data_IF_882056053735
#
_entry.id   IF_882056053735
#
_cell.length_a   1.000
_cell.length_b   1.000
_cell.length_c   1.000
_cell.angle_alpha   90.00
_cell.angle_beta   90.00
_cell.angle_gamma   90.00
#
_symmetry.space_group_name_H-M   'P 1'
#
loop_
_entity.id
_entity.type
_entity.pdbx_description
1 polymer ?
#
# COMPACT_ATOMS: atom_id res chain seq x y z
N UNK A 1 16.00 59.38 6.02
CA UNK A 1 15.68 59.61 4.47
C UNK A 1 16.40 58.90 3.91
N UNK A 2 16.39 57.50 3.48
CA UNK A 2 16.96 57.08 2.36
C UNK A 2 15.93 55.80 1.95
N UNK A 3 15.40 55.85 0.62
CA UNK A 3 15.12 54.72 -0.05
C UNK A 3 16.08 54.15 -1.05
N UNK A 4 16.33 52.97 -0.71
CA UNK A 4 16.75 52.44 -1.67
C UNK A 4 15.66 51.41 -2.50
N UNK A 5 15.94 51.68 -3.70
CA UNK A 5 15.08 51.16 -4.71
C UNK A 5 15.13 49.67 -4.89
N UNK A 6 14.04 49.42 -5.22
CA UNK A 6 14.38 47.47 -4.59
C UNK A 6 14.54 47.22 -6.13
N UNK A 7 15.42 46.39 -7.38
CA UNK A 7 15.37 46.41 -8.52
C UNK A 7 14.64 45.40 -8.54
N UNK A 8 13.22 45.69 -9.18
CA UNK A 8 12.52 44.89 -9.85
C UNK A 8 12.94 44.14 -11.13
N UNK A 9 14.06 43.49 -11.18
CA UNK A 9 14.81 43.06 -12.42
C UNK A 9 15.65 42.15 -12.41
N UNK A 10 14.98 41.08 -12.53
CA UNK A 10 15.60 39.54 -13.04
C UNK A 10 14.70 38.40 -12.88
N UNK A 11 13.09 38.72 -12.90
CA UNK A 11 12.42 37.04 -12.67
C UNK A 11 11.46 37.74 -14.00
N UNK A 12 12.25 37.63 -15.17
CA UNK A 12 11.48 37.59 -16.66
C UNK A 12 12.37 36.56 -17.05
N UNK A 13 12.43 35.13 -17.17
CA UNK A 13 13.15 34.44 -18.25
C UNK A 13 12.60 32.79 -18.35
N UNK A 14 12.11 32.47 -17.09
CA UNK A 14 11.82 31.03 -16.90
C UNK A 14 10.25 30.75 -16.81
N UNK A 15 9.29 31.17 -17.89
CA UNK A 15 8.15 30.32 -17.60
C UNK A 15 7.62 30.58 -19.17
N UNK A 16 8.07 30.02 -19.72
CA UNK A 16 7.43 29.43 -21.08
C UNK A 16 8.22 27.81 -21.42
N UNK A 17 6.95 26.65 -20.78
CA UNK A 17 7.54 25.62 -20.98
C UNK A 17 5.74 24.56 -20.66
N UNK A 18 4.77 25.66 -21.40
CA UNK A 18 3.58 24.97 -21.68
C UNK A 18 3.88 23.62 -22.32
N UNK A 19 3.79 22.10 -21.78
CA UNK A 19 3.74 21.34 -22.23
C UNK A 19 2.45 20.95 -22.77
N UNK A 20 1.77 21.15 -24.31
CA UNK A 20 0.90 20.54 -24.11
C UNK A 20 1.24 18.67 -24.61
N UNK A 21 0.26 18.57 -23.29
CA UNK A 21 -0.02 16.76 -23.48
C UNK A 21 -0.90 16.48 -23.98
N UNK A 22 -1.21 16.30 -25.13
CA UNK A 22 -1.90 15.77 -26.30
C UNK A 22 -2.74 14.35 -25.62
N UNK A 23 -3.78 14.53 -24.63
CA UNK A 23 -4.81 13.84 -24.24
C UNK A 23 -5.43 12.70 -25.83
N UNK A 24 -4.88 11.69 -26.03
CA UNK A 24 -4.82 10.89 -26.79
C UNK A 24 -6.19 10.04 -26.45
N UNK A 25 -7.52 9.67 -26.54
CA UNK A 25 -8.72 9.38 -26.30
C UNK A 25 -8.57 7.85 -26.19
N UNK A 26 -9.02 7.01 -24.95
CA UNK A 26 -8.78 5.84 -24.63
C UNK A 26 -9.27 4.38 -25.70
N UNK A 27 -8.11 4.14 -26.30
CA UNK A 27 -8.20 2.67 -26.87
C UNK A 27 -8.80 1.31 -25.98
N UNK A 28 -10.26 1.11 -26.68
CA UNK A 28 -10.45 0.08 -25.51
C UNK A 28 -10.37 -1.12 -26.13
N UNK A 29 -10.07 -2.40 -24.84
CA UNK A 29 -10.00 -3.61 -25.52
C UNK A 29 -9.17 -4.32 -25.86
N UNK A 30 -7.66 -4.17 -25.32
CA UNK A 30 -7.04 -5.15 -25.16
C UNK A 30 -6.16 -5.53 -23.68
N UNK A 31 -7.01 -5.01 -22.78
CA UNK A 31 -5.96 -5.10 -21.36
C UNK A 31 -5.98 -5.95 -20.70
N UNK A 32 -6.84 -7.13 -20.89
CA UNK A 32 -7.67 -8.22 -19.87
C UNK A 32 -6.33 -9.61 -20.31
N UNK A 33 -5.01 -9.75 -21.62
CA UNK A 33 -4.20 -10.73 -21.32
C UNK A 33 -3.29 -10.45 -21.06
N UNK A 34 -2.59 -9.05 -21.42
CA UNK A 34 -1.57 -8.09 -20.56
C UNK A 34 -1.44 -8.09 -19.22
N UNK A 35 -2.63 -7.74 -18.23
CA UNK A 35 -3.01 -7.43 -17.53
C UNK A 35 -3.11 -9.69 -16.29
N UNK A 36 -3.31 -10.37 -17.61
CA UNK A 36 -3.51 -11.34 -16.36
C UNK A 36 -2.12 -12.05 -16.15
N UNK A 37 -1.37 -12.00 -17.52
CA UNK A 37 0.58 -12.15 -17.26
C UNK A 37 1.14 -11.95 -16.34
N UNK A 38 0.97 -10.23 -16.41
CA UNK A 38 1.30 -9.24 -15.24
C UNK A 38 1.40 -9.35 -13.87
N UNK A 39 -0.61 -10.10 -13.96
CA UNK A 39 -0.60 -10.58 -12.33
C UNK A 39 -0.29 -11.81 -12.13
N UNK A 40 0.13 -12.72 -12.48
CA UNK A 40 0.68 -14.00 -12.67
C UNK A 40 1.83 -14.24 -12.23
N UNK A 41 2.37 -13.47 -13.10
CA UNK A 41 4.01 -12.95 -12.77
C UNK A 41 4.16 -12.35 -10.66
N UNK A 42 3.15 -11.50 -11.47
CA UNK A 42 3.14 -10.55 -9.86
C UNK A 42 2.81 -11.53 -8.62
N UNK A 43 1.74 -12.02 -9.07
CA UNK A 43 1.34 -13.24 -7.81
C UNK A 43 2.17 -14.51 -7.52
N UNK A 44 3.49 -14.85 -8.68
CA UNK A 44 3.87 -15.59 -7.99
C UNK A 44 5.26 -14.96 -7.56
N UNK A 45 5.34 -13.92 -7.63
CA UNK A 45 6.77 -13.18 -7.03
C UNK A 45 5.98 -12.83 -5.42
N UNK A 46 4.77 -12.59 -4.77
CA UNK A 46 4.20 -12.88 -3.98
C UNK A 46 4.05 -13.71 -2.76
N UNK A 47 3.69 -15.00 -3.78
CA UNK A 47 3.59 -16.01 -3.33
C UNK A 47 5.34 -16.76 -3.33
N UNK A 48 6.40 -16.33 -3.97
CA UNK A 48 7.66 -16.47 -3.45
C UNK A 48 8.23 -16.18 -2.31
N UNK A 49 7.80 -14.68 -2.05
CA UNK A 49 8.01 -13.83 -0.82
C UNK A 49 7.38 -14.04 0.18
N UNK A 50 5.99 -14.32 0.45
CA UNK A 50 5.22 -15.47 1.19
C UNK A 50 6.33 -16.26 2.20
N UNK A 51 6.40 -17.44 1.21
CA UNK A 51 6.97 -18.88 1.23
C UNK A 51 8.42 -18.34 2.08
N UNK A 52 9.39 -17.13 1.62
CA UNK A 52 10.47 -17.16 1.98
C UNK A 52 10.35 -15.75 3.69
N UNK A 53 9.21 -15.61 3.84
CA UNK A 53 9.04 -14.74 5.03
C UNK A 53 9.68 -15.94 6.31
N UNK A 54 10.73 -15.32 7.17
CA UNK A 54 11.21 -15.36 8.35
C UNK A 54 10.02 -15.61 9.58
N UNK A 55 9.19 -16.46 9.94
CA UNK A 55 8.43 -16.55 10.86
C UNK A 55 8.32 -15.68 12.05
N UNK A 56 10.19 -15.87 12.47
CA UNK A 56 10.34 -15.70 13.65
C UNK A 56 9.84 -16.36 15.48
N UNK A 57 9.23 -17.50 14.99
CA UNK A 57 8.34 -18.15 15.47
C UNK A 57 7.13 -17.75 15.77
N UNK A 58 5.96 -17.04 15.05
CA UNK A 58 5.04 -16.64 14.55
C UNK A 58 3.98 -17.80 13.92
N UNK A 59 2.64 -17.44 13.88
CA UNK A 59 1.77 -18.03 13.25
C UNK A 59 2.32 -17.24 11.51
N UNK A 60 2.21 -17.54 10.70
CA UNK A 60 1.97 -16.81 8.87
C UNK A 60 0.27 -16.48 9.13
N UNK A 61 0.18 -15.39 8.22
CA UNK A 61 -1.25 -14.40 8.24
C UNK A 61 -1.57 -15.54 7.22
N UNK A 62 -3.08 -15.53 6.77
CA UNK A 62 -3.42 -16.29 5.73
C UNK A 62 -2.59 -15.62 4.48
N UNK A 63 -2.40 -16.44 2.98
CA UNK A 63 -2.05 -16.26 2.22
C UNK A 63 -2.34 -15.25 1.12
N UNK A 64 -4.15 -14.80 1.62
CA UNK A 64 -4.91 -14.23 0.17
C UNK A 64 -4.91 -12.52 0.92
N UNK A 65 -4.75 -12.99 2.47
CA UNK A 65 -4.70 -11.74 3.31
C UNK A 65 -3.43 -11.19 3.43
N UNK A 66 -2.44 -11.39 3.24
CA UNK A 66 -0.95 -11.54 3.06
C UNK A 66 -0.73 -10.18 1.60
N UNK A 67 -1.29 -11.45 0.44
CA UNK A 67 -1.58 -10.89 -1.22
C UNK A 67 -2.15 -9.64 -1.22
N UNK A 68 -3.59 -9.28 -0.46
CA UNK A 68 -3.78 -8.20 -0.72
C UNK A 68 -3.38 -7.16 -0.04
N UNK A 69 -2.98 -7.72 1.30
CA UNK A 69 -2.22 -6.19 2.08
C UNK A 69 -0.99 -5.54 1.20
N UNK A 70 -0.04 -6.48 0.54
CA UNK A 70 1.18 -6.46 0.31
C UNK A 70 0.96 -5.88 -1.16
N UNK A 71 -0.10 -6.27 -1.98
CA UNK A 71 -0.62 -4.85 -3.11
C UNK A 71 -1.43 -3.41 -2.72
N UNK A 72 -1.74 -3.37 -1.19
CA UNK A 72 -1.89 -2.26 -0.98
C UNK A 72 -0.99 -1.38 -0.57
N UNK A 73 -0.01 -1.90 0.02
CA UNK A 73 1.39 -1.44 1.06
C UNK A 73 2.06 -1.08 -0.31
N UNK A 74 2.61 -1.68 -1.67
CA UNK A 74 3.14 -1.22 -3.11
C UNK A 74 2.74 0.02 -3.45
N UNK A 75 1.21 -0.14 -3.71
CA UNK A 75 0.45 0.79 -4.14
C UNK A 75 0.68 2.54 -3.71
N UNK A 76 0.68 1.90 -2.02
CA UNK A 76 0.80 3.64 -1.17
C UNK A 76 2.68 4.00 -2.02
N UNK A 77 3.71 2.39 -1.76
CA UNK A 77 4.91 3.01 -1.51
C UNK A 77 5.16 3.58 -2.87
N UNK A 78 4.59 3.35 -4.00
CA UNK A 78 4.82 3.70 -5.35
C UNK A 78 4.06 4.95 -5.75
N UNK A 79 3.06 5.18 -5.24
CA UNK A 79 2.96 6.89 -4.43
C UNK A 79 3.57 7.78 -3.92
N UNK A 80 4.50 7.56 -3.14
CA UNK A 80 5.38 8.03 -1.94
C UNK A 80 4.53 8.52 -0.75
N UNK A 81 3.17 7.56 -0.35
CA UNK A 81 2.49 8.05 0.45
C UNK A 81 3.11 7.88 1.95
N UNK A 82 4.15 6.24 1.77
CA UNK A 82 4.71 5.43 2.48
C UNK A 82 6.16 5.47 2.84
N UNK A 83 7.12 5.64 3.49
CA UNK A 83 8.29 5.74 3.00
C UNK A 83 9.33 4.13 3.63
N UNK A 84 8.32 3.81 5.41
CA UNK A 84 8.95 2.47 5.69
C UNK A 84 8.64 1.19 4.79
N UNK A 85 9.44 0.10 5.25
CA UNK A 85 9.75 -0.90 4.75
C UNK A 85 8.70 -1.64 5.79
N UNK A 86 7.57 -1.55 6.79
CA UNK A 86 6.78 -2.17 7.28
C UNK A 86 5.57 -2.21 7.27
N UNK A 87 5.20 -3.28 6.55
CA UNK A 87 3.55 -3.84 6.43
C UNK A 87 3.15 -4.21 7.72
N UNK A 88 2.53 -3.48 7.93
CA UNK A 88 0.94 -3.95 9.22
C UNK A 88 -0.24 -4.41 8.44
N UNK A 89 -0.52 -6.17 8.50
CA UNK A 89 -1.52 -6.82 8.45
C UNK A 89 -2.64 -7.03 9.10
N UNK A 90 -3.54 -6.97 9.28
CA UNK A 90 -4.87 -7.28 10.26
C UNK A 90 -5.83 -8.36 9.10
N UNK A 91 -6.07 -8.76 9.75
CA UNK A 91 -6.87 -10.25 9.17
C UNK A 91 -8.85 -9.84 9.75
N UNK A 92 -9.14 -9.59 9.71
CA UNK A 92 -11.04 -9.12 10.16
C UNK A 92 -11.61 -10.70 9.56
N UNK A 93 -11.27 -11.52 8.73
CA UNK A 93 -11.94 -13.10 8.85
C UNK A 93 -11.93 -13.72 9.77
N UNK A 94 -10.70 -13.42 10.49
CA UNK A 94 -10.27 -14.26 12.07
C UNK A 94 -11.34 -13.71 12.98
N UNK A 95 -11.54 -14.62 13.79
CA UNK A 95 -12.12 -14.44 15.38
C UNK A 95 -11.46 -13.22 16.57
N UNK A 96 -12.06 -12.40 16.77
CA UNK A 96 -11.17 -11.49 17.63
C UNK A 96 -10.88 -12.27 18.69
N UNK A 97 -11.15 -13.07 19.06
CA UNK A 97 -10.50 -13.93 20.34
C UNK A 97 -9.14 -15.09 19.78
N UNK A 98 -8.63 -14.94 18.53
CA UNK A 98 -7.14 -15.24 17.82
C UNK A 98 -6.14 -14.54 17.95
N UNK A 99 -5.09 -14.14 17.73
CA UNK A 99 -4.25 -12.82 17.04
C UNK A 99 -4.50 -13.13 15.50
N UNK A 100 -4.53 -11.85 15.17
CA UNK A 100 -4.83 -11.39 13.66
C UNK A 100 -4.82 -10.47 12.99
N UNK A 101 -3.37 -9.72 13.93
CA UNK A 101 -2.61 -8.84 13.70
C UNK A 101 -0.72 -9.90 13.26
N UNK A 102 -0.44 -8.82 12.34
CA UNK A 102 0.68 -9.08 11.70
C UNK A 102 1.75 -7.75 11.48
N UNK A 103 2.83 -7.99 12.44
CA UNK A 103 4.03 -6.53 11.20
C UNK A 103 4.64 -7.20 11.08
N UNK A 104 5.39 -6.49 9.71
CA UNK A 104 6.31 -7.28 8.96
C UNK A 104 6.96 -6.20 8.33
N UNK A 105 8.68 -6.89 9.12
CA UNK A 105 9.39 -5.44 8.19
C UNK A 105 10.24 -6.47 6.81
N UNK A 106 9.53 -5.95 5.75
CA UNK A 106 9.67 -6.61 4.41
C UNK A 106 11.30 -6.06 3.57
N UNK A 107 12.11 -5.22 4.44
CA UNK A 107 13.71 -5.27 4.15
C UNK A 107 14.20 -6.29 4.63
N UNK A 108 13.90 -7.36 5.72
CA UNK A 108 14.24 -8.50 6.17
C UNK A 108 13.47 -9.66 5.75
N UNK A 109 12.33 -9.26 5.60
CA UNK A 109 11.09 -10.36 5.09
C UNK A 109 10.78 -11.29 6.42
N UNK A 110 10.70 -10.60 7.93
CA UNK A 110 10.51 -11.28 9.19
C UNK A 110 9.68 -10.22 9.67
N UNK A 111 8.52 -11.29 10.21
CA UNK A 111 7.83 -11.49 11.25
C UNK A 111 7.99 -10.83 12.51
N UNK A 112 7.76 -9.71 12.74
CA UNK A 112 8.18 -8.59 14.21
C UNK A 112 7.26 -8.65 15.16
N UNK A 113 5.78 -9.18 14.45
CA UNK A 113 5.28 -9.18 15.83
C UNK A 113 3.11 -10.16 15.17
N UNK A 114 2.88 -10.83 16.19
CA UNK A 114 1.88 -11.37 15.89
C UNK A 114 0.84 -11.18 17.16
N UNK A 115 0.06 -10.51 16.60
CA UNK A 115 -1.45 -10.19 18.06
C UNK A 115 -2.46 -10.09 17.87
N UNK A 116 -3.25 -9.74 19.06
CA UNK A 116 -4.91 -9.88 19.22
C UNK A 116 -5.32 -7.80 18.81
N UNK A 117 -6.28 -8.16 18.20
CA UNK A 117 -7.30 -7.38 17.90
C UNK A 117 -8.42 -6.85 18.22
N UNK A 118 -9.38 -5.86 19.11
CA UNK A 118 -10.06 -5.11 19.48
C UNK A 118 -10.81 -5.14 18.08
N UNK A 119 -12.25 -4.79 17.58
CA UNK A 119 -12.84 -4.18 16.85
C UNK A 119 -13.61 -3.06 17.41
N UNK A 120 -14.00 -2.15 16.68
CA UNK A 120 -15.30 -1.18 17.24
C UNK A 120 -16.33 -1.81 18.24
N UNK A 121 -16.98 -1.04 19.04
CA UNK A 121 -18.47 -0.72 19.68
C UNK A 121 -19.17 -0.89 18.51
N UNK A 122 -20.04 -1.95 18.88
CA UNK A 122 -21.43 -2.15 18.39
C UNK A 122 -20.83 -2.51 16.56
N UNK A 123 -19.84 -3.04 16.12
CA UNK A 123 -19.21 -3.50 14.81
C UNK A 123 -19.28 -5.29 14.80
N UNK A 124 -20.24 -5.40 15.77
CA UNK A 124 -20.12 -7.52 16.10
C UNK A 124 -19.67 -7.97 17.13
N UNK A 125 -19.95 -8.78 17.61
CA UNK A 125 -19.89 -9.38 19.12
C UNK A 125 -18.10 -10.22 18.80
N UNK A 126 -18.35 -11.66 18.48
CA UNK A 126 -16.77 -12.42 17.74
C UNK A 126 -15.89 -12.07 16.36
N UNK A 127 -17.02 -11.52 15.53
CA UNK A 127 -16.51 -11.39 14.34
C UNK A 127 -16.95 -9.86 14.05
N UNK A 128 -16.44 -9.05 13.14
CA UNK A 128 -16.45 -7.65 12.39
C UNK A 128 -17.18 -7.76 11.39
N UNK A 129 -18.49 -7.24 11.62
CA UNK A 129 -19.80 -7.55 10.11
C UNK A 129 -19.95 -5.81 9.98
N UNK A 130 -19.54 -4.83 10.48
CA UNK A 130 -19.44 -3.78 10.32
C UNK A 130 -18.80 -2.61 10.44
N UNK A 131 -18.59 -1.65 9.57
CA UNK A 131 -17.25 -0.19 9.86
C UNK A 131 -17.96 0.48 9.77
N UNK A 132 -17.61 1.90 10.41
CA UNK A 132 -18.43 3.15 10.03
C UNK A 132 -17.68 4.00 8.67
N UNK A 133 -17.02 3.57 8.06
CA UNK A 133 -16.33 3.84 6.75
C UNK A 133 -16.62 2.85 5.70
N UNK A 134 -17.57 2.29 5.75
CA UNK A 134 -17.86 1.05 4.55
C UNK A 134 -18.54 1.60 3.84
#
# INVERSE_FOLDING_TARGET
MIYKIFPVTLFLLLSIFNSKSNFTNPVKSQKKELASVLSSSSDSNIVTLYNSLNSNHFALPNLESFKEALKGFYSLKEKGLIQKDILTLVDFSLSSNVKRLWVIDLATNTILYNSLVAHGRNTGEEFASSFSNA
#
